data_IF_050327570319
#
_entry.id   IF_050327570319
#
_cell.length_a   1.000
_cell.length_b   1.000
_cell.length_c   1.000
_cell.angle_alpha   90.00
_cell.angle_beta   90.00
_cell.angle_gamma   90.00
#
_symmetry.space_group_name_H-M   'P 1'
#
loop_
_entity.id
_entity.type
_entity.pdbx_description
1 polymer ?
#
# COMPACT_ATOMS: atom_id res chain seq x y z
N UNK A 1 10.75 18.59 7.52
CA UNK A 1 9.15 17.00 7.81
C UNK A 1 9.52 16.37 8.15
N UNK A 2 8.67 15.67 8.73
CA UNK A 2 8.53 14.26 9.25
C UNK A 2 8.42 12.84 7.86
N UNK A 3 9.69 12.32 7.83
CA UNK A 3 9.71 11.03 6.83
C UNK A 3 8.78 9.92 7.50
N UNK A 4 7.70 9.26 6.98
CA UNK A 4 7.18 8.37 7.28
C UNK A 4 7.65 6.94 7.92
N UNK A 5 7.57 6.23 9.07
CA UNK A 5 8.99 5.28 8.73
C UNK A 5 10.23 5.82 10.01
N UNK A 6 10.75 6.65 10.18
CA UNK A 6 11.57 7.81 10.65
C UNK A 6 11.42 7.83 11.69
N UNK A 7 12.25 7.36 13.27
CA UNK A 7 13.62 6.47 12.36
C UNK A 7 13.23 4.88 12.20
N UNK A 8 13.73 4.26 11.15
CA UNK A 8 13.37 2.50 11.36
C UNK A 8 13.58 2.57 9.65
N UNK A 9 13.27 1.30 9.20
CA UNK A 9 13.36 1.02 8.34
C UNK A 9 12.02 0.92 7.36
N UNK A 10 11.76 1.56 6.26
CA UNK A 10 10.08 1.34 5.70
C UNK A 10 10.85 0.93 4.23
N UNK A 11 9.88 0.42 3.26
CA UNK A 11 10.13 0.16 2.04
C UNK A 11 8.79 -1.03 1.59
N UNK A 12 8.89 -1.31 -0.28
CA UNK A 12 7.99 -1.62 -0.79
C UNK A 12 9.06 -2.89 -1.68
N UNK A 13 8.12 -4.14 -2.00
CA UNK A 13 9.04 -4.89 -2.86
C UNK A 13 7.55 -5.66 -3.43
N UNK A 14 8.12 -5.96 -4.76
CA UNK A 14 7.56 -7.01 -5.95
C UNK A 14 8.10 -7.53 -6.52
N UNK A 15 7.88 -8.35 -7.88
CA UNK A 15 8.10 -9.47 -8.46
C UNK A 15 9.35 -8.24 -9.27
N UNK A 16 9.51 -7.24 -9.28
CA UNK A 16 10.30 -6.34 -10.64
C UNK A 16 10.86 -5.28 -9.84
N UNK A 17 10.23 -5.40 -8.46
CA UNK A 17 10.63 -3.34 -8.05
C UNK A 17 11.36 -3.77 -6.57
N UNK A 18 11.87 -3.22 -6.04
CA UNK A 18 12.34 -2.98 -4.64
C UNK A 18 13.15 -1.58 -4.43
N UNK A 19 11.95 -0.88 -3.79
CA UNK A 19 12.64 0.32 -2.58
C UNK A 19 12.74 -0.08 -1.33
N UNK A 20 13.75 0.67 -0.65
CA UNK A 20 13.89 0.83 0.49
C UNK A 20 14.50 1.61 0.94
N UNK A 21 14.32 1.85 2.29
CA UNK A 21 14.36 3.58 3.10
C UNK A 21 14.94 3.28 4.40
N UNK A 22 16.25 3.21 5.14
CA UNK A 22 16.61 2.99 6.24
C UNK A 22 16.60 4.98 6.38
N UNK A 23 16.31 5.11 7.56
CA UNK A 23 16.34 5.88 8.81
C UNK A 23 17.36 6.05 9.85
N UNK A 24 17.66 7.24 10.59
CA UNK A 24 18.40 6.62 12.03
C UNK A 24 18.65 8.13 12.15
N UNK A 25 19.38 7.83 13.71
CA UNK A 25 19.70 9.29 14.37
C UNK A 25 21.10 9.65 15.08
N UNK A 26 22.10 8.63 14.81
CA UNK A 26 23.23 8.19 15.47
C UNK A 26 24.39 8.24 14.60
N UNK A 27 25.45 8.65 14.99
CA UNK A 27 26.36 8.54 14.50
C UNK A 27 26.57 7.72 13.55
N UNK A 28 27.08 7.20 11.95
CA UNK A 28 26.97 6.12 11.37
C UNK A 28 26.19 5.00 11.67
N UNK A 29 24.69 5.05 11.89
CA UNK A 29 24.03 3.94 11.69
C UNK A 29 23.38 3.80 10.45
N UNK A 30 23.79 3.96 9.57
CA UNK A 30 23.60 3.80 7.94
C UNK A 30 24.61 2.61 7.48
N UNK A 31 25.79 2.51 8.63
CA UNK A 31 26.83 1.84 7.85
C UNK A 31 26.20 0.38 7.76
N UNK A 32 27.39 -0.22 7.14
CA UNK A 32 27.19 -2.23 6.70
C UNK A 32 27.14 -2.05 5.10
N UNK A 33 26.73 -3.37 4.58
CA UNK A 33 26.47 -3.31 3.62
C UNK A 33 25.52 -2.86 3.03
N UNK A 34 25.55 -2.44 1.29
CA UNK A 34 24.15 -2.43 0.66
C UNK A 34 23.05 -3.76 0.76
N UNK A 35 21.77 -3.20 1.35
CA UNK A 35 20.64 -3.55 1.04
C UNK A 35 20.17 -4.54 0.07
N UNK A 36 20.21 -5.90 -0.26
CA UNK A 36 19.40 -6.57 -1.31
C UNK A 36 18.35 -6.96 -0.84
N UNK A 37 17.08 -7.39 -1.28
CA UNK A 37 16.24 -7.85 -1.53
C UNK A 37 16.18 -9.48 -0.95
N UNK A 38 17.04 -10.06 -1.51
CA UNK A 38 17.25 -11.53 -1.31
C UNK A 38 17.98 -11.78 -0.06
N UNK A 39 19.35 -10.89 1.16
CA UNK A 39 19.27 -11.05 1.84
C UNK A 39 18.23 -10.80 3.06
N UNK A 40 17.02 -10.08 3.37
CA UNK A 40 16.05 -9.99 4.15
C UNK A 40 15.22 -11.19 3.89
N UNK A 41 14.96 -11.67 4.84
CA UNK A 41 14.18 -13.01 5.75
C UNK A 41 13.14 -13.25 4.76
N UNK A 42 12.40 -14.17 4.04
CA UNK A 42 10.74 -13.93 4.18
C UNK A 42 9.92 -13.97 5.91
N UNK A 43 9.01 -13.26 5.42
CA UNK A 43 8.17 -13.04 6.49
C UNK A 43 6.81 -13.80 7.03
N UNK A 44 6.54 -15.01 6.02
CA UNK A 44 5.50 -15.65 5.81
C UNK A 44 4.30 -15.24 5.45
N UNK A 45 4.41 -14.01 5.21
CA UNK A 45 3.19 -13.22 4.39
C UNK A 45 2.92 -14.00 2.84
N UNK A 46 2.06 -13.65 2.43
CA UNK A 46 2.06 -14.03 0.51
C UNK A 46 1.82 -13.02 -0.10
N UNK A 47 1.41 -12.02 -1.20
CA UNK A 47 0.67 -10.87 -1.78
C UNK A 47 0.99 -11.37 -3.08
N UNK A 48 -0.15 -10.90 -3.73
CA UNK A 48 -0.56 -10.57 -5.21
C UNK A 48 1.01 -9.52 -5.61
N UNK A 49 0.97 -9.76 -7.40
CA UNK A 49 2.66 -9.01 -7.48
C UNK A 49 2.35 -8.41 -8.73
N UNK A 50 2.11 -7.18 -9.12
CA UNK A 50 1.69 -6.05 -10.59
C UNK A 50 2.73 -5.46 -11.14
N UNK A 51 2.53 -4.32 -12.26
CA UNK A 51 3.35 -3.85 -12.56
C UNK A 51 2.18 -3.21 -13.68
N UNK A 52 1.26 -2.18 -13.72
CA UNK A 52 1.09 -2.23 -15.26
C UNK A 52 -0.29 -1.60 -15.10
N UNK A 53 -1.33 -1.92 -16.03
CA UNK A 53 -2.42 -1.12 -16.22
C UNK A 53 -3.63 -2.23 -15.86
N UNK A 54 -4.66 -2.04 -15.35
CA UNK A 54 -5.42 -3.13 -14.21
C UNK A 54 -6.11 -3.80 -15.30
N UNK A 55 -6.35 -3.97 -16.21
CA UNK A 55 -6.90 -4.50 -17.22
C UNK A 55 -5.46 -5.53 -18.25
N UNK A 56 -4.68 -4.70 -18.53
CA UNK A 56 -3.32 -5.47 -18.93
C UNK A 56 -2.06 -5.04 -18.11
N UNK A 57 -1.36 -6.85 -17.59
CA UNK A 57 -0.13 -7.17 -16.41
C UNK A 57 -0.73 -6.72 -15.06
N UNK A 58 -1.68 -6.19 -15.25
CA UNK A 58 -2.12 -6.17 -13.10
C UNK A 58 -3.80 -6.63 -13.55
N UNK A 59 -4.43 -7.55 -14.35
CA UNK A 59 -5.01 -8.77 -14.43
C UNK A 59 -5.39 -9.09 -13.56
N UNK A 60 -6.45 -10.04 -13.04
CA UNK A 60 -6.21 -11.08 -12.42
C UNK A 60 -5.85 -12.78 -13.20
N UNK A 61 -5.74 -12.53 -14.26
CA UNK A 61 -4.91 -13.75 -14.93
C UNK A 61 -3.51 -13.23 -15.06
N UNK A 62 -3.00 -12.13 -14.83
CA UNK A 62 -1.46 -11.91 -15.35
C UNK A 62 -0.84 -11.69 -13.94
N UNK A 63 -1.57 -11.62 -12.42
CA UNK A 63 -1.11 -11.25 -10.90
C UNK A 63 -0.80 -12.52 -10.65
N UNK A 64 0.28 -12.47 -9.90
CA UNK A 64 1.11 -13.53 -9.50
C UNK A 64 1.60 -13.50 -7.70
N UNK A 65 1.34 -14.40 -6.99
CA UNK A 65 1.60 -14.48 -5.68
C UNK A 65 3.21 -14.28 -5.06
N UNK A 66 3.73 -13.67 -4.36
CA UNK A 66 5.53 -13.70 -3.94
C UNK A 66 5.13 -13.60 -2.68
N UNK A 67 6.69 -14.17 -1.98
CA UNK A 67 6.82 -14.37 -0.90
C UNK A 67 7.30 -12.74 -0.36
N UNK A 68 6.68 -12.77 0.98
CA UNK A 68 6.85 -10.76 1.69
C UNK A 68 8.38 -11.22 2.41
N UNK A 69 8.82 -10.11 2.22
CA UNK A 69 10.06 -10.19 3.10
C UNK A 69 10.84 -9.22 4.30
N UNK A 70 11.69 -8.96 5.15
CA UNK A 70 11.46 -8.73 6.30
C UNK A 70 11.05 -8.00 6.65
N UNK A 71 10.98 -6.42 6.78
CA UNK A 71 9.69 -5.60 7.09
C UNK A 71 8.41 -4.87 6.67
N UNK A 72 8.27 -6.04 5.42
CA UNK A 72 7.39 -5.33 4.16
C UNK A 72 6.07 -6.66 4.69
N UNK A 73 5.92 -6.49 5.68
CA UNK A 73 4.90 -7.25 5.99
C UNK A 73 3.18 -6.85 5.88
N UNK A 74 2.62 -6.26 4.89
CA UNK A 74 1.12 -5.51 4.45
C UNK A 74 1.56 -5.47 2.85
N UNK A 75 0.15 -6.09 2.35
CA UNK A 75 -0.05 -6.78 1.39
C UNK A 75 -0.69 -4.92 0.43
N UNK A 76 -0.10 -4.57 -0.18
CA UNK A 76 -0.48 -2.88 -0.85
C UNK A 76 -1.05 -3.20 -2.34
N UNK A 77 -1.89 -2.39 -2.59
CA UNK A 77 -2.00 -2.30 -3.99
C UNK A 77 -2.46 -0.63 -4.26
N UNK A 78 -1.70 0.18 -4.90
CA UNK A 78 -2.18 1.51 -5.41
C UNK A 78 -2.03 1.43 -6.94
N UNK A 79 -2.93 2.68 -6.81
CA UNK A 79 -3.63 3.06 -8.42
C UNK A 79 -3.33 3.97 -8.32
N UNK A 80 -3.13 4.95 -9.52
CA UNK A 80 -2.82 6.16 -10.21
C UNK A 80 -2.54 6.37 -11.78
N UNK A 81 -1.97 7.60 -11.98
CA UNK A 81 -1.74 8.01 -13.11
C UNK A 81 0.18 8.57 -13.45
N UNK A 82 0.10 7.81 -14.82
CA UNK A 82 1.51 7.55 -15.18
C UNK A 82 2.14 8.42 -16.71
N UNK A 83 2.83 9.47 -16.12
CA UNK A 83 3.13 10.46 -17.42
C UNK A 83 1.23 11.19 -17.86
N UNK A 84 1.87 11.71 -19.07
CA UNK A 84 0.93 13.02 -19.71
C UNK A 84 -0.37 12.26 -20.50
N UNK A 85 -0.47 11.16 -20.96
CA UNK A 85 -1.94 10.67 -21.47
C UNK A 85 -2.73 10.06 -20.86
N UNK A 86 -2.23 10.35 -19.12
CA UNK A 86 -3.60 9.84 -18.05
C UNK A 86 -3.49 7.93 -17.94
N UNK A 87 -2.50 7.33 -18.79
CA UNK A 87 -2.60 5.82 -18.47
C UNK A 87 -2.82 5.84 -17.18
N UNK A 88 -4.27 4.76 -16.65
CA UNK A 88 -4.28 4.35 -15.01
C UNK A 88 -3.10 3.45 -14.83
N UNK A 89 -2.50 3.34 -13.53
CA UNK A 89 -1.10 2.59 -13.82
C UNK A 89 -1.27 1.88 -11.75
N UNK A 90 -1.58 0.30 -12.04
CA UNK A 90 -1.90 -0.19 -10.72
C UNK A 90 -0.33 -1.52 -10.11
N UNK A 91 -0.21 -0.96 -9.25
CA UNK A 91 1.17 -1.73 -8.49
C UNK A 91 0.47 -2.63 -7.51
N UNK A 92 0.82 -3.40 -7.22
CA UNK A 92 0.75 -4.37 -6.34
C UNK A 92 2.19 -5.35 -5.92
N UNK A 93 1.99 -5.23 -4.21
CA UNK A 93 3.38 -6.16 -3.44
C UNK A 93 3.21 -5.92 -2.52
N UNK A 94 4.23 -6.15 -1.62
CA UNK A 94 3.94 -6.64 -0.49
C UNK A 94 4.86 -4.84 0.15
N UNK A 95 4.34 -3.97 1.29
CA UNK A 95 4.54 -2.94 1.74
C UNK A 95 5.25 -3.06 3.18
N UNK A 96 5.86 -2.52 4.06
CA UNK A 96 6.47 -1.83 5.17
C UNK A 96 4.86 -0.91 5.55
N UNK A 97 4.79 -1.32 6.78
CA UNK A 97 3.05 -0.28 7.33
C UNK A 97 3.16 1.15 7.08
N UNK A 98 4.86 1.84 7.35
CA UNK A 98 5.27 2.94 7.00
C UNK A 98 5.09 3.50 5.60
N UNK A 99 5.03 2.63 4.17
CA UNK A 99 5.08 2.83 2.68
C UNK A 99 3.74 2.78 2.31
N UNK A 100 2.59 2.73 3.39
CA UNK A 100 1.03 2.32 2.60
C UNK A 100 1.05 3.65 2.94
N UNK A 101 1.42 4.90 2.84
CA UNK A 101 1.20 6.59 2.88
C UNK A 101 1.74 6.61 0.95
N UNK A 102 0.69 7.53 0.78
CA UNK A 102 0.37 7.61 -1.20
C UNK A 102 2.06 8.36 -1.16
N UNK A 103 2.88 9.33 -0.33
CA UNK A 103 3.74 9.98 -0.84
C UNK A 103 5.02 9.17 -1.24
N UNK A 104 5.07 7.64 -0.50
CA UNK A 104 6.00 7.13 -0.63
C UNK A 104 5.83 6.35 -2.06
N UNK A 105 4.29 5.98 -2.15
CA UNK A 105 4.65 5.34 -3.31
C UNK A 105 4.51 6.53 -4.61
N UNK A 106 3.86 7.99 -4.49
CA UNK A 106 3.96 8.63 -5.36
C UNK A 106 5.24 9.16 -6.30
N UNK A 107 6.66 8.88 -5.16
CA UNK A 107 7.58 9.17 -5.60
C UNK A 107 8.23 8.43 -6.53
N UNK A 108 8.52 6.95 -5.46
CA UNK A 108 8.80 5.82 -6.29
C UNK A 108 8.62 5.14 -7.54
N UNK A 109 7.75 5.20 -7.88
CA UNK A 109 6.75 5.28 -9.45
C UNK A 109 6.72 6.49 -10.14
N UNK A 110 6.85 7.54 -9.93
CA UNK A 110 6.60 8.40 -10.46
C UNK A 110 4.88 8.64 -11.21
N UNK A 111 3.90 8.52 -10.10
CA UNK A 111 2.76 8.64 -9.82
C UNK A 111 2.00 10.20 -9.47
N UNK A 112 1.01 10.15 -10.26
CA UNK A 112 0.08 11.14 -10.20
C UNK A 112 -1.23 11.04 -9.47
N UNK A 113 -1.95 11.36 -8.88
CA UNK A 113 -3.56 11.44 -8.29
C UNK A 113 -3.54 9.63 -7.41
N UNK A 114 -2.61 9.52 -7.13
CA UNK A 114 -2.36 7.88 -5.98
C UNK A 114 -3.31 7.79 -5.04
N UNK A 115 -4.21 6.62 -5.12
CA UNK A 115 -4.78 5.99 -4.14
C UNK A 115 -4.02 4.57 -3.84
N UNK A 116 -4.10 4.56 -2.31
CA UNK A 116 -3.27 3.50 -1.74
C UNK A 116 -3.90 2.94 -0.77
N UNK A 117 -3.75 1.11 -0.90
CA UNK A 117 -5.32 0.37 0.02
C UNK A 117 -4.07 -0.59 0.60
N UNK A 118 -3.77 -1.31 1.76
CA UNK A 118 -3.09 -1.81 2.34
C UNK A 118 -3.96 -2.79 3.18
N UNK A 119 -3.45 -3.97 3.47
CA UNK A 119 -4.24 -5.19 3.95
C UNK A 119 -3.15 -6.20 4.91
N UNK A 120 -3.56 -7.07 5.46
CA UNK A 120 -3.24 -8.10 6.14
C UNK A 120 -3.69 -9.78 5.86
N UNK A 121 -3.12 -10.09 5.55
CA UNK A 121 -3.37 -11.68 5.13
C UNK A 121 -3.02 -12.18 4.15
N UNK A 122 -2.63 -13.41 3.60
CA UNK A 122 -2.23 -13.66 2.74
C UNK A 122 -3.10 -13.10 1.24
N UNK A 123 -2.38 -13.04 0.39
CA UNK A 123 -3.50 -12.51 -0.78
C UNK A 123 -4.57 -11.65 -0.70
N UNK A 124 -4.35 -10.91 0.42
CA UNK A 124 -6.15 -9.91 0.72
C UNK A 124 -5.67 -8.51 -0.36
N UNK A 125 -4.80 -8.38 -1.22
CA UNK A 125 -4.93 -7.56 -2.06
C UNK A 125 -4.81 -8.47 -3.41
N UNK A 126 -6.17 -9.41 -3.91
CA UNK A 126 -6.68 -9.84 -5.05
C UNK A 126 -7.47 -9.20 -6.24
N UNK A 127 -6.74 -8.96 -6.92
CA UNK A 127 -7.71 -7.32 -8.26
C UNK A 127 -9.15 -8.19 -8.54
N UNK A 128 -10.11 -9.68 -8.12
CA UNK A 128 -11.20 -9.56 -8.02
C UNK A 128 -11.72 -8.77 -6.99
N UNK A 129 -11.30 -7.78 -5.63
CA UNK A 129 -11.94 -7.49 -5.13
C UNK A 129 -11.96 -5.78 -5.25
N UNK A 130 -11.10 -5.40 -6.25
CA UNK A 130 -11.64 -4.19 -7.00
C UNK A 130 -12.65 -4.19 -7.69
N UNK A 131 -13.56 -5.05 -8.19
CA UNK A 131 -14.40 -5.03 -8.93
C UNK A 131 -16.00 -5.35 -7.67
N UNK A 132 -15.20 -5.08 -6.48
CA UNK A 132 -16.26 -4.47 -5.45
C UNK A 132 -16.49 -3.74 -5.61
N UNK A 133 -17.67 -3.06 -5.42
CA UNK A 133 -18.14 -1.72 -5.27
C UNK A 133 -17.95 -1.69 -3.45
N UNK A 134 -17.19 -0.53 -3.36
CA UNK A 134 -17.11 -0.46 -1.60
C UNK A 134 -18.67 -0.31 -1.46
N UNK A 135 -19.57 -1.69 -0.87
CA UNK A 135 -20.68 -1.73 -0.18
C UNK A 135 -20.10 -0.62 0.80
N UNK A 136 -20.16 0.64 1.08
CA UNK A 136 -20.42 1.31 1.69
C UNK A 136 -21.32 0.62 2.87
N UNK A 137 -20.79 -0.24 3.91
CA UNK A 137 -21.35 -0.41 4.94
C UNK A 137 -22.49 0.66 5.50
N UNK A 138 -23.62 1.20 5.33
CA UNK A 138 -24.33 2.46 6.08
C UNK A 138 -24.08 2.54 7.38
N UNK A 139 -23.59 3.14 8.07
CA UNK A 139 -23.74 3.90 9.63
C UNK A 139 -25.44 3.24 9.66
N UNK A 140 -25.39 1.76 10.90
CA UNK A 140 -26.86 1.87 11.68
C UNK A 140 -26.81 2.99 11.51
N UNK A 141 -27.66 3.97 10.70
CA UNK A 141 -28.12 4.73 12.15
C UNK A 141 -29.39 4.13 12.87
N UNK A 142 -29.22 4.05 13.89
CA UNK A 142 -29.81 4.08 15.21
C UNK A 142 -30.77 5.43 15.18
N UNK A 143 -31.90 5.11 15.22
CA UNK A 143 -32.30 6.62 15.38
C UNK A 143 -32.12 7.20 16.26
N UNK A 144 -31.55 8.36 16.74
CA UNK A 144 -31.93 9.07 17.58
C UNK A 144 -32.74 9.62 17.70
N UNK A 145 -33.95 9.40 18.51
CA UNK A 145 -35.17 10.11 18.27
C UNK A 145 -34.37 11.81 18.98
N UNK A 146 -34.64 12.89 18.16
CA UNK A 146 -34.77 14.05 18.14
C UNK A 146 -35.93 14.65 18.87
N UNK A 147 -36.18 14.48 20.33
CA UNK A 147 -37.29 15.15 21.03
C UNK A 147 -37.15 16.63 21.15
N UNK A 148 -37.81 17.75 20.53
CA UNK A 148 -37.86 19.04 20.64
C UNK A 148 -39.41 19.24 21.87
N UNK A 149 -39.08 19.55 22.87
CA UNK A 149 -39.55 20.03 24.05
C UNK A 149 -39.72 21.50 23.65
N UNK A 150 -40.83 22.45 23.34
CA UNK A 150 -40.78 23.54 22.96
C UNK A 150 -41.84 23.94 24.57
N UNK A 151 -40.65 24.76 25.49
CA UNK A 151 -41.48 25.07 26.53
C UNK A 151 -41.78 27.05 26.53
N UNK A 152 -43.35 27.05 26.69
CA UNK A 152 -43.66 27.81 26.39
C UNK A 152 -43.87 28.74 27.64
N UNK A 153 -43.50 30.26 28.06
CA UNK A 153 -43.59 30.78 29.20
C UNK A 153 -44.63 31.79 28.68
#
# INVERSE_FOLDING_TARGET
GILPGCPGPTGFHNNHTFHFLRCCNTTKCNAGPVLEIQNLPPNGLQCYSCEGNSAHRCSSEETFLIDCRGPMNRCLEATGTKGLRNPSYTIRGCAAPSWCQSLHVAEAFDLTHVNVSCCTGNGCNHPARDAQPRKGGAPQTSPAHLSFFVSLL
#
